data_IF_693506377594
#
_entry.id   IF_693506377594
#
_cell.length_a   1.000
_cell.length_b   1.000
_cell.length_c   1.000
_cell.angle_alpha   90.00
_cell.angle_beta   90.00
_cell.angle_gamma   90.00
#
_symmetry.space_group_name_H-M   'P 1'
#
loop_
_entity.id
_entity.type
_entity.pdbx_description
1 polymer ?
#
# COMPACT_ATOMS: atom_id res chain seq x y z
N UNK A 1 3.03 -20.60 -16.49
CA UNK A 1 3.53 -19.88 -15.17
C UNK A 1 2.90 -18.50 -15.30
N UNK A 2 3.12 -17.94 -16.22
CA UNK A 2 2.66 -15.96 -16.68
C UNK A 2 1.27 -15.99 -16.64
N UNK A 3 0.57 -17.36 -17.48
CA UNK A 3 -1.06 -16.79 -18.66
C UNK A 3 -1.64 -17.25 -17.28
N UNK A 4 -1.15 -18.39 -16.28
CA UNK A 4 -2.19 -18.21 -15.01
C UNK A 4 -1.89 -17.14 -14.12
N UNK A 5 -0.50 -16.65 -13.71
CA UNK A 5 -0.21 -15.19 -12.84
C UNK A 5 -1.00 -14.44 -13.61
N UNK A 6 -1.32 -13.86 -14.46
CA UNK A 6 -2.35 -12.85 -15.15
C UNK A 6 -3.81 -13.33 -15.16
N UNK A 7 -4.09 -14.84 -15.41
CA UNK A 7 -5.28 -15.03 -14.88
C UNK A 7 -5.89 -14.69 -13.45
N UNK A 8 -4.90 -15.05 -12.54
CA UNK A 8 -5.48 -15.02 -11.09
C UNK A 8 -5.19 -13.34 -10.49
N UNK A 9 -4.50 -12.36 -11.23
CA UNK A 9 -4.70 -11.16 -11.45
C UNK A 9 -5.97 -10.50 -11.76
N UNK A 10 -6.73 -10.68 -12.87
CA UNK A 10 -7.85 -10.42 -13.45
C UNK A 10 -8.98 -10.60 -12.69
N UNK A 11 -8.71 -11.94 -11.81
CA UNK A 11 -9.66 -12.88 -11.25
C UNK A 11 -9.57 -11.62 -9.89
N UNK A 12 -8.45 -11.34 -9.48
CA UNK A 12 -8.16 -10.61 -8.11
C UNK A 12 -8.98 -9.20 -8.28
N UNK A 13 -8.75 -8.67 -9.38
CA UNK A 13 -9.22 -7.60 -9.67
C UNK A 13 -11.01 -7.44 -9.57
N UNK A 14 -11.39 -8.00 -10.21
CA UNK A 14 -12.93 -8.25 -10.40
C UNK A 14 -13.45 -8.62 -8.76
N UNK A 15 -12.98 -9.90 -8.10
CA UNK A 15 -13.23 -9.28 -6.69
C UNK A 15 -13.09 -8.19 -6.29
N UNK A 16 -12.19 -7.46 -6.14
CA UNK A 16 -12.55 -6.35 -5.19
C UNK A 16 -13.12 -5.64 -5.79
N UNK A 17 -13.45 -4.99 -6.97
CA UNK A 17 -14.99 -4.80 -7.54
C UNK A 17 -16.15 -4.99 -6.89
N UNK A 18 -16.21 -6.41 -6.72
CA UNK A 18 -17.19 -7.37 -6.32
C UNK A 18 -17.49 -6.49 -4.87
N UNK A 19 -16.70 -6.90 -4.09
CA UNK A 19 -16.33 -6.43 -2.52
C UNK A 19 -16.41 -5.22 -2.38
N UNK A 20 -16.43 -3.83 -2.99
CA UNK A 20 -16.56 -2.37 -3.33
C UNK A 20 -18.28 -2.63 -3.77
N UNK A 21 -18.74 -2.81 -4.50
CA UNK A 21 -19.77 -2.43 -4.88
C UNK A 21 -21.02 -3.14 -3.59
N UNK A 22 -20.72 -4.30 -3.34
CA UNK A 22 -21.41 -4.77 -1.78
C UNK A 22 -21.06 -3.99 -0.39
N UNK A 23 -20.26 -2.96 -0.78
CA UNK A 23 -19.59 -2.35 0.77
C UNK A 23 -20.81 -1.06 0.39
N UNK A 24 -21.18 -0.65 -0.70
CA UNK A 24 -21.75 0.39 -1.04
C UNK A 24 -23.29 -0.25 -1.16
N UNK A 25 -23.89 -1.54 -1.04
CA UNK A 25 -25.30 -2.04 -1.13
C UNK A 25 -25.20 -2.03 0.31
N UNK A 26 -24.55 -2.71 0.69
CA UNK A 26 -24.64 -2.81 2.42
C UNK A 26 -24.93 -1.43 3.15
N UNK A 27 -23.57 -0.40 2.54
CA UNK A 27 -23.69 0.79 2.99
C UNK A 27 -24.97 1.67 3.03
N UNK A 28 -25.96 1.68 2.05
CA UNK A 28 -27.31 2.46 1.57
C UNK A 28 -28.25 1.82 1.30
N UNK A 29 -28.66 0.38 1.65
CA UNK A 29 -29.80 -0.39 1.44
C UNK A 29 -30.24 -0.16 3.25
N UNK A 30 -31.23 -1.58 3.43
CA UNK A 30 -31.53 -1.68 5.07
C UNK A 30 -30.66 -2.82 5.93
N UNK A 31 -29.47 -3.08 5.07
CA UNK A 31 -28.55 -3.65 5.87
C UNK A 31 -27.53 -2.45 6.36
N UNK A 32 -27.59 -1.40 6.27
CA UNK A 32 -26.66 -0.30 6.92
C UNK A 32 -26.31 -0.21 8.27
N UNK A 33 -27.67 -0.41 8.85
CA UNK A 33 -27.34 -0.87 10.57
C UNK A 33 -26.66 -2.22 10.68
N UNK A 34 -26.94 -3.12 9.99
CA UNK A 34 -26.18 -4.28 10.66
C UNK A 34 -24.41 -4.00 9.96
N UNK A 35 -24.10 -3.12 9.07
CA UNK A 35 -23.24 -2.94 8.74
C UNK A 35 -22.36 -2.49 9.48
N UNK A 36 -22.57 -1.02 10.01
CA UNK A 36 -22.29 0.05 11.02
C UNK A 36 -21.98 -0.95 12.32
N UNK A 37 -22.95 -1.74 12.71
CA UNK A 37 -22.65 -2.52 13.70
C UNK A 37 -21.51 -3.32 13.62
N UNK A 38 -21.34 -4.20 12.61
CA UNK A 38 -20.26 -4.65 12.26
C UNK A 38 -18.90 -3.75 12.65
N UNK A 39 -18.71 -3.12 11.87
CA UNK A 39 -17.09 -2.68 11.73
C UNK A 39 -17.38 -1.36 12.79
N UNK A 40 -18.38 -1.05 13.99
CA UNK A 40 -18.10 -0.65 14.96
C UNK A 40 -17.93 -1.45 16.06
N UNK A 41 -18.06 -2.45 15.95
CA UNK A 41 -17.90 -3.93 16.88
C UNK A 41 -16.87 -3.40 18.15
N UNK A 42 -17.02 -3.53 19.07
CA UNK A 42 -15.61 -3.29 20.02
C UNK A 42 -14.80 -4.40 20.11
N UNK A 43 -13.40 -3.94 19.81
CA UNK A 43 -12.94 -5.62 19.86
C UNK A 43 -11.72 -5.12 20.73
N UNK A 44 -11.61 -5.73 21.83
CA UNK A 44 -10.60 -5.54 23.06
C UNK A 44 -9.16 -6.50 22.81
N UNK A 45 -8.19 -6.66 22.74
CA UNK A 45 -7.03 -7.30 23.46
C UNK A 45 -6.55 -7.07 24.74
N UNK A 46 -6.54 -7.47 25.44
CA UNK A 46 -5.99 -7.24 26.75
C UNK A 46 -4.72 -8.51 27.38
N UNK A 47 -3.59 -8.15 28.04
CA UNK A 47 -2.34 -8.60 27.87
C UNK A 47 -1.87 -8.03 29.59
N UNK A 48 -2.35 -7.84 30.58
CA UNK A 48 -1.60 -7.42 32.00
C UNK A 48 -2.25 -6.46 31.94
N UNK A 49 -1.16 -5.12 31.87
CA UNK A 49 -2.03 -3.95 31.91
C UNK A 49 -1.94 -3.50 29.83
N UNK A 50 -1.61 -3.98 29.52
CA UNK A 50 -1.08 -3.69 28.09
C UNK A 50 -2.85 -4.11 27.37
N UNK A 51 -4.06 -2.56 27.47
CA UNK A 51 -4.83 -2.15 26.64
C UNK A 51 -5.14 -2.49 25.51
N UNK A 52 -5.44 -2.88 24.08
CA UNK A 52 -5.69 -2.30 23.05
C UNK A 52 -7.23 -2.54 22.56
N UNK A 53 -8.65 -1.98 22.81
CA UNK A 53 -9.60 -1.13 22.29
C UNK A 53 -9.40 -0.49 21.62
N UNK A 54 -10.32 -1.32 19.78
CA UNK A 54 -10.39 -0.39 18.76
C UNK A 54 -11.99 -1.13 18.20
N UNK A 55 -12.82 -0.19 17.61
CA UNK A 55 -13.44 -0.58 16.69
C UNK A 55 -12.89 -2.50 15.83
N UNK A 56 -13.86 -2.99 15.12
CA UNK A 56 -13.44 -3.50 14.30
C UNK A 56 -12.78 -3.21 13.05
N UNK A 57 -13.35 -2.10 12.23
CA UNK A 57 -12.76 -1.34 11.38
C UNK A 57 -10.96 -1.09 11.40
N UNK A 58 -10.87 -0.32 12.54
CA UNK A 58 -9.61 -0.44 12.97
C UNK A 58 -8.57 -1.54 12.88
N UNK A 59 -8.93 -2.58 13.24
CA UNK A 59 -8.36 -3.76 13.43
C UNK A 59 -7.99 -4.82 12.20
N UNK A 60 -9.30 -3.99 11.15
CA UNK A 60 -9.11 -4.76 9.77
C UNK A 60 -8.11 -3.57 9.27
N UNK A 61 -7.94 -2.45 9.51
CA UNK A 61 -7.10 -2.08 8.92
C UNK A 61 -5.75 -2.18 9.36
N UNK A 62 -5.66 -1.70 10.65
CA UNK A 62 -3.84 -1.72 11.20
C UNK A 62 -3.86 -3.18 10.61
N UNK A 63 -4.40 -4.58 11.13
CA UNK A 63 -3.87 -6.08 10.39
C UNK A 63 -3.89 -6.29 9.67
N UNK A 64 -5.03 -5.58 8.28
CA UNK A 64 -5.02 -6.35 6.75
C UNK A 64 -3.89 -5.18 6.37
N UNK A 65 -3.39 -4.14 6.65
CA UNK A 65 -2.62 -3.59 5.74
C UNK A 65 -1.43 -3.70 6.33
N UNK A 66 -0.86 -4.27 7.69
CA UNK A 66 0.10 -4.87 8.07
C UNK A 66 0.64 -5.94 6.84
N UNK A 67 -0.26 -6.96 6.65
CA UNK A 67 0.00 -7.89 6.05
C UNK A 67 0.34 -7.59 4.54
N UNK A 68 -0.57 -6.85 4.34
CA UNK A 68 -0.37 -5.92 2.72
C UNK A 68 0.99 -5.20 2.39
N UNK A 69 1.31 -4.40 3.33
CA UNK A 69 2.74 -3.87 3.53
C UNK A 69 3.81 -4.57 3.87
N UNK A 70 3.29 -6.16 4.22
CA UNK A 70 4.49 -6.91 4.76
C UNK A 70 5.17 -7.44 3.18
N UNK A 71 3.85 -8.12 2.32
CA UNK A 71 4.08 -8.17 1.13
C UNK A 71 4.61 -7.46 0.12
N UNK A 72 4.61 -5.93 0.15
CA UNK A 72 5.28 -4.82 -0.74
C UNK A 72 6.70 -4.72 -0.33
N UNK A 73 6.60 -5.21 1.03
CA UNK A 73 8.15 -4.87 1.59
C UNK A 73 9.05 -5.90 1.17
N UNK A 74 8.72 -7.28 0.91
CA UNK A 74 9.35 -8.83 0.29
C UNK A 74 9.75 -8.21 -0.68
N UNK A 75 8.54 -7.78 -1.93
CA UNK A 75 8.37 -7.33 -3.59
C UNK A 75 9.60 -6.65 -3.58
N UNK A 76 9.20 -5.35 -3.05
CA UNK A 76 10.65 -4.00 -3.01
C UNK A 76 11.77 -5.06 -2.44
N UNK A 77 12.27 -5.52 -1.50
CA UNK A 77 13.39 -6.25 -1.45
C UNK A 77 13.59 -7.21 -2.59
N UNK A 78 12.82 -7.95 -2.85
CA UNK A 78 13.04 -9.09 -3.98
C UNK A 78 14.00 -7.91 -5.18
N UNK A 79 13.08 -7.27 -5.60
CA UNK A 79 13.56 -5.78 -7.05
C UNK A 79 14.48 -5.76 -7.14
N UNK A 80 14.87 -4.71 -5.08
CA UNK A 80 16.15 -3.69 -5.33
C UNK A 80 17.70 -4.72 -5.33
N UNK A 81 17.35 -6.23 -4.81
CA UNK A 81 18.40 -7.36 -4.60
C UNK A 81 18.54 -7.83 -5.78
N UNK A 82 17.55 -8.39 -6.61
CA UNK A 82 17.82 -9.51 -7.73
C UNK A 82 16.83 -8.88 -9.09
N UNK A 83 16.29 -8.22 -8.87
CA UNK A 83 15.17 -7.45 -10.11
C UNK A 83 15.75 -6.49 -10.71
N UNK A 84 14.99 -5.94 -11.59
CA UNK A 84 15.04 -4.98 -12.59
C UNK A 84 15.28 -3.67 -11.60
N UNK A 85 14.78 -3.54 -10.60
CA UNK A 85 15.28 -1.71 -9.32
C UNK A 85 16.98 -2.35 -9.24
N UNK A 86 17.62 -3.34 -9.39
CA UNK A 86 18.93 -3.73 -8.95
C UNK A 86 20.02 -2.61 -9.67
N UNK A 87 19.42 -2.53 -10.74
CA UNK A 87 19.97 -1.72 -11.73
C UNK A 87 19.76 0.03 -11.38
N UNK A 88 20.60 0.82 -11.14
CA UNK A 88 20.49 2.12 -10.85
C UNK A 88 19.84 2.98 -12.52
N UNK A 89 19.89 2.36 -13.17
CA UNK A 89 19.49 3.06 -14.70
C UNK A 89 17.76 2.78 -15.32
N UNK A 90 17.43 1.55 -14.48
CA UNK A 90 15.99 1.07 -14.47
C UNK A 90 15.46 1.92 -13.43
N UNK A 91 15.83 2.13 -12.41
CA UNK A 91 15.44 2.14 -10.99
C UNK A 91 14.62 3.93 -10.76
N UNK A 92 15.51 5.01 -11.85
CA UNK A 92 15.33 5.97 -11.83
C UNK A 92 13.95 6.57 -12.36
N UNK A 93 13.60 5.50 -13.23
CA UNK A 93 12.53 6.52 -13.82
C UNK A 93 11.23 6.43 -13.25
N UNK A 94 10.82 4.93 -12.67
CA UNK A 94 9.97 4.52 -11.76
C UNK A 94 9.47 5.78 -10.24
N UNK A 95 11.39 6.10 -9.96
CA UNK A 95 11.34 6.81 -8.56
C UNK A 95 10.63 8.10 -8.82
N UNK A 96 11.19 8.54 -10.32
CA UNK A 96 10.87 9.95 -10.61
C UNK A 96 9.63 10.13 -11.13
N UNK A 97 8.76 9.58 -11.55
CA UNK A 97 7.16 8.97 -11.79
C UNK A 97 6.88 8.89 -11.08
N UNK A 98 6.86 8.25 -9.62
CA UNK A 98 6.58 8.09 -8.36
C UNK A 98 6.42 9.55 -7.62
N UNK A 99 7.27 9.96 -7.44
CA UNK A 99 7.63 11.62 -6.63
C UNK A 99 6.73 12.16 -7.60
N UNK A 100 6.32 12.63 -8.78
CA UNK A 100 5.63 13.42 -9.74
C UNK A 100 3.92 12.73 -9.25
N UNK A 101 3.33 11.58 -9.02
CA UNK A 101 2.78 10.39 -9.09
C UNK A 101 1.62 10.62 -7.56
N UNK A 102 3.19 11.46 -6.83
CA UNK A 102 2.25 11.60 -5.48
C UNK A 102 2.29 13.38 -5.59
N UNK A 103 3.60 14.47 -5.49
CA UNK A 103 3.46 15.35 -5.12
C UNK A 103 2.57 16.08 -5.96
N UNK A 104 2.36 15.78 -7.43
CA UNK A 104 0.95 16.57 -7.85
C UNK A 104 -0.52 16.44 -7.64
N UNK A 105 -0.78 15.42 -7.79
CA UNK A 105 -1.90 14.97 -7.15
C UNK A 105 -2.48 15.74 -5.50
N UNK A 106 -1.12 15.62 -4.81
CA UNK A 106 -1.34 16.60 -4.03
C UNK A 106 -1.22 17.92 -3.88
N UNK A 107 -0.51 18.71 -4.53
CA UNK A 107 -0.62 19.55 -4.87
C UNK A 107 -2.27 20.32 -5.29
N UNK A 108 -2.13 19.72 -6.11
CA UNK A 108 -3.91 19.74 -6.81
C UNK A 108 -4.96 19.80 -5.36
N UNK A 109 -4.69 18.44 -5.01
CA UNK A 109 -5.64 18.43 -3.91
C UNK A 109 -5.57 20.00 -3.24
N UNK A 110 -4.24 20.22 -2.55
CA UNK A 110 -4.58 21.03 -1.91
C UNK A 110 -4.77 22.64 -2.30
N UNK A 111 -4.94 22.94 -3.43
CA UNK A 111 -5.58 23.81 -4.08
C UNK A 111 -6.86 23.97 -4.27
N UNK A 112 -7.28 22.82 -4.28
CA UNK A 112 -9.06 22.83 -4.29
C UNK A 112 -9.36 23.44 -2.67
N UNK A 113 -8.56 23.02 -1.85
CA UNK A 113 -9.13 22.53 -0.56
C UNK A 113 -8.18 24.17 0.77
N UNK A 114 -7.40 24.85 -0.01
CA UNK A 114 -6.93 25.74 0.72
C UNK A 114 -7.42 26.71 1.67
N UNK A 115 -8.61 26.97 1.67
CA UNK A 115 -10.10 27.41 2.78
C UNK A 115 -10.22 26.86 3.98
N UNK A 116 -9.97 25.53 3.41
CA UNK A 116 -10.34 24.66 4.84
C UNK A 116 -9.65 23.72 5.60
N UNK A 117 -8.90 23.99 7.12
CA UNK A 117 -8.11 23.52 7.57
C UNK A 117 -8.13 22.46 8.17
N UNK A 118 -9.12 21.74 7.91
CA UNK A 118 -9.62 20.22 8.24
C UNK A 118 -9.31 19.38 7.03
N UNK A 119 -10.29 20.46 5.88
CA UNK A 119 -9.58 19.36 4.50
C UNK A 119 -8.19 19.41 4.23
N UNK A 120 -7.61 20.17 4.25
CA UNK A 120 -6.07 20.21 4.81
C UNK A 120 -5.04 19.17 4.76
N UNK A 121 -5.90 18.28 6.09
CA UNK A 121 -4.83 17.10 6.59
C UNK A 121 -5.53 15.50 5.48
N UNK A 122 -6.28 16.22 4.49
CA UNK A 122 -6.18 14.71 3.24
C UNK A 122 -5.68 14.86 2.62
N UNK A 123 -4.57 15.96 2.42
CA UNK A 123 -3.45 15.94 0.97
C UNK A 123 -2.72 14.75 0.58
N UNK A 124 -2.74 13.49 1.21
CA UNK A 124 -2.16 12.54 1.21
C UNK A 124 -3.27 11.91 0.35
N UNK A 125 -4.21 11.84 0.56
CA UNK A 125 -5.42 10.64 -0.28
C UNK A 125 -5.14 10.77 -1.51
N UNK A 126 -4.92 11.77 -2.44
CA UNK A 126 -4.64 10.96 -3.85
C UNK A 126 -3.50 10.89 -4.32
N UNK A 127 -2.85 10.64 -3.61
CA UNK A 127 -1.30 10.41 -3.74
C UNK A 127 -1.41 8.87 -3.92
N UNK A 128 -2.28 7.86 -3.26
CA UNK A 128 -2.08 6.31 -3.12
C UNK A 128 -2.37 5.75 -4.32
N UNK A 129 -2.09 4.69 -4.88
CA UNK A 129 -2.40 4.12 -5.96
C UNK A 129 -2.79 2.76 -5.93
N UNK A 130 -3.94 2.08 -6.07
CA UNK A 130 -4.09 0.44 -6.02
C UNK A 130 -3.65 -0.17 -7.25
N UNK A 131 -2.45 -0.77 -6.74
CA UNK A 131 -1.97 -2.02 -7.46
C UNK A 131 -2.71 -2.82 -8.32
N UNK A 132 -4.03 -3.46 -7.14
CA UNK A 132 -4.17 -4.67 -7.33
C UNK A 132 -5.41 -4.46 -8.99
N UNK A 133 -5.96 -2.58 -8.72
CA UNK A 133 -6.67 -2.68 -9.89
C UNK A 133 -6.03 -2.32 -11.07
N UNK A 134 -5.12 -1.80 -11.02
CA UNK A 134 -3.93 -1.19 -12.13
C UNK A 134 -3.31 -2.13 -12.36
N UNK A 135 -3.12 -3.11 -11.87
CA UNK A 135 -2.57 -5.01 -12.71
C UNK A 135 -4.21 -5.42 -13.16
N UNK A 136 -4.82 -5.50 -12.91
CA UNK A 136 -6.58 -6.19 -13.26
C UNK A 136 -6.45 -5.34 -14.23
N UNK A 137 -6.92 -4.30 -14.74
CA UNK A 137 -6.76 -3.32 -15.79
C UNK A 137 -6.02 -4.06 -17.28
N UNK A 138 -4.72 -4.02 -16.67
CA UNK A 138 -3.56 -4.22 -17.43
C UNK A 138 -3.80 -5.80 -17.62
N UNK A 139 -3.99 -6.57 -16.86
CA UNK A 139 -4.10 -8.14 -17.58
C UNK A 139 -5.39 -7.93 -18.67
N UNK A 140 -6.44 -7.11 -18.30
CA UNK A 140 -7.48 -7.37 -19.50
C UNK A 140 -7.30 -6.78 -20.85
N UNK A 141 -6.28 -6.23 -20.77
CA UNK A 141 -5.56 -5.41 -22.03
C UNK A 141 -4.46 -6.78 -22.54
N UNK A 142 -4.20 -7.72 -21.74
CA UNK A 142 -3.88 -8.75 -22.46
C UNK A 142 -2.35 -9.09 -22.77
N UNK A 143 -1.94 -9.02 -24.04
CA UNK A 143 -0.69 -9.18 -25.28
C UNK A 143 -0.52 -7.80 -25.70
N UNK A 144 -1.26 -7.02 -25.67
CA UNK A 144 -1.32 -5.79 -26.40
C UNK A 144 -0.77 -4.72 -25.49
N UNK A 145 -0.43 -4.79 -24.02
CA UNK A 145 1.02 -4.16 -23.45
C UNK A 145 2.12 -5.06 -23.21
N UNK A 146 3.24 -4.09 -23.66
CA UNK A 146 4.94 -4.52 -23.51
C UNK A 146 4.88 -4.83 -21.73
N UNK A 147 5.86 -6.03 -21.89
CA UNK A 147 6.10 -6.29 -20.46
C UNK A 147 6.79 -5.80 -19.97
N UNK A 148 8.13 -4.73 -20.72
CA UNK A 148 8.30 -3.79 -20.19
C UNK A 148 7.28 -2.67 -19.04
N UNK A 149 6.27 -2.06 -19.89
CA UNK A 149 5.25 -1.25 -19.22
C UNK A 149 4.44 -1.76 -17.55
N UNK A 150 3.81 -3.08 -17.69
CA UNK A 150 3.93 -4.18 -16.89
C UNK A 150 4.71 -3.79 -15.82
N UNK A 151 6.13 -4.33 -15.86
CA UNK A 151 7.26 -3.96 -14.93
C UNK A 151 7.18 -2.67 -14.47
N UNK A 152 7.62 -1.53 -15.18
CA UNK A 152 7.57 -0.19 -14.79
C UNK A 152 6.18 0.21 -13.87
N UNK A 153 5.34 0.33 -14.50
CA UNK A 153 3.25 0.04 -13.58
C UNK A 153 3.59 -0.62 -12.09
N UNK A 154 4.06 -1.65 -11.95
CA UNK A 154 4.15 -2.32 -10.81
C UNK A 154 5.57 -1.83 -9.93
N UNK A 155 6.67 -1.73 -10.50
CA UNK A 155 7.92 -0.65 -9.61
C UNK A 155 7.39 1.02 -9.45
N UNK A 156 6.49 1.26 -10.47
CA UNK A 156 6.14 2.52 -9.84
C UNK A 156 5.12 3.01 -8.55
N UNK A 157 3.95 2.24 -9.17
CA UNK A 157 2.90 2.10 -7.67
C UNK A 157 3.63 1.51 -6.15
N UNK A 158 4.48 0.34 -6.58
CA UNK A 158 5.79 0.14 -4.77
C UNK A 158 6.04 1.47 -4.36
N UNK A 159 7.05 2.08 -5.39
CA UNK A 159 7.05 3.17 -4.78
C UNK A 159 5.94 4.14 -3.88
N UNK A 160 4.57 4.50 -4.85
CA UNK A 160 4.05 5.02 -4.24
C UNK A 160 3.17 4.79 -2.75
N UNK A 161 3.09 3.63 -3.20
CA UNK A 161 2.65 2.80 -1.92
C UNK A 161 3.69 3.54 -0.25
N UNK A 162 4.62 2.89 -1.16
CA UNK A 162 5.83 3.04 0.31
C UNK A 162 6.31 4.71 0.29
N UNK A 163 6.14 5.20 -0.43
CA UNK A 163 6.05 7.21 -0.45
C UNK A 163 4.92 7.62 0.21
N UNK A 164 3.67 6.90 0.10
CA UNK A 164 2.46 7.43 0.67
C UNK A 164 2.19 7.05 2.03
N UNK A 165 2.76 5.84 2.48
CA UNK A 165 2.77 5.25 4.03
C UNK A 165 4.14 6.63 4.85
N UNK A 166 5.18 6.19 4.27
CA UNK A 166 6.39 7.10 4.90
C UNK A 166 5.78 8.40 4.97
N UNK A 167 5.01 9.13 3.52
CA UNK A 167 4.41 10.30 4.26
C UNK A 167 3.43 10.47 5.29
N UNK A 168 2.56 9.65 5.58
CA UNK A 168 1.31 9.30 6.26
C UNK A 168 1.83 9.22 7.77
N UNK A 169 3.06 8.36 7.47
CA UNK A 169 3.60 8.41 8.62
C UNK A 169 4.57 9.56 9.65
N UNK A 170 5.21 10.58 8.91
CA UNK A 170 5.81 11.41 9.31
C UNK A 170 5.09 12.70 9.24
N UNK A 171 3.77 12.65 8.59
CA UNK A 171 3.00 13.60 9.08
C UNK A 171 1.90 14.14 9.92
N UNK A 172 1.33 12.49 10.34
CA UNK A 172 0.32 11.99 10.50
C UNK A 172 0.36 11.19 12.15
N UNK A 173 1.80 11.38 12.44
CA UNK A 173 1.59 10.51 13.95
C UNK A 173 1.81 12.09 14.77
N UNK A 174 0.63 12.03 15.54
CA UNK A 174 0.32 13.02 17.00
C UNK A 174 0.49 12.85 18.00
N UNK A 175 0.74 11.43 18.66
CA UNK A 175 1.10 11.19 20.06
C UNK A 175 2.66 10.10 20.19
N UNK A 176 3.60 10.23 19.70
CA UNK A 176 4.91 9.67 20.04
C UNK A 176 4.96 9.23 21.35
N UNK A 177 4.93 7.92 21.30
CA UNK A 177 5.07 7.00 22.87
C UNK A 177 7.05 6.55 22.56
N UNK A 178 7.57 7.29 23.44
CA UNK A 178 9.15 6.93 23.27
C UNK A 178 9.61 5.82 23.94
N UNK A 179 8.53 5.19 24.82
CA UNK A 179 8.64 3.81 25.45
C UNK A 179 9.05 2.70 24.51
N UNK A 180 7.37 3.24 23.50
CA UNK A 180 6.91 1.95 22.60
C UNK A 180 8.04 2.12 21.48
N UNK A 181 8.20 3.12 20.71
CA UNK A 181 9.95 3.72 19.90
C UNK A 181 10.66 2.39 20.16
N UNK A 182 10.84 2.80 21.58
CA UNK A 182 12.62 1.80 22.23
C UNK A 182 12.45 0.41 21.89
N UNK A 183 10.84 0.09 22.38
CA UNK A 183 10.96 -1.49 22.14
C UNK A 183 10.76 -1.74 20.84
N UNK A 184 10.35 -1.17 19.75
CA UNK A 184 10.56 -1.35 18.33
C UNK A 184 11.50 -1.51 18.33
N UNK A 185 12.69 -0.47 18.48
CA UNK A 185 14.15 -0.32 18.38
C UNK A 185 15.17 -1.66 18.75
N UNK A 186 14.33 -2.21 19.70
CA UNK A 186 15.20 -3.54 20.08
C UNK A 186 14.83 -4.53 19.33
N UNK A 187 13.55 -4.58 19.02
CA UNK A 187 12.75 -6.04 18.07
C UNK A 187 13.61 -5.94 16.65
N UNK A 188 13.79 -4.41 16.01
CA UNK A 188 14.74 -4.04 14.88
C UNK A 188 16.26 -4.74 15.48
N UNK A 189 16.65 -4.64 16.13
CA UNK A 189 17.95 -5.15 16.34
C UNK A 189 17.86 -6.76 16.45
N UNK A 190 16.92 -7.42 17.16
CA UNK A 190 16.42 -8.62 16.96
C UNK A 190 16.39 -8.93 15.87
N UNK A 191 15.80 -8.67 15.17
CA UNK A 191 15.61 -9.19 13.78
C UNK A 191 16.95 -8.89 12.89
N UNK A 192 17.84 -7.71 13.10
CA UNK A 192 19.06 -7.95 12.30
C UNK A 192 19.87 -8.91 13.09
N UNK A 193 19.93 -8.88 14.35
CA UNK A 193 20.64 -10.46 14.46
C UNK A 193 19.83 -11.85 14.03
N UNK A 194 18.93 -12.34 13.71
CA UNK A 194 18.24 -12.87 13.38
C UNK A 194 18.77 -13.38 11.82
N UNK A 195 18.46 -11.98 11.31
CA UNK A 195 19.21 -12.22 9.47
C UNK A 195 20.60 -12.61 9.68
N UNK A 196 21.58 -11.75 10.58
CA UNK A 196 23.14 -11.87 10.44
C UNK A 196 23.70 -13.16 10.78
N UNK A 197 22.80 -13.82 11.66
CA UNK A 197 22.95 -14.86 12.55
C UNK A 197 22.64 -16.58 11.14
N UNK A 198 21.99 -16.35 10.11
CA UNK A 198 21.37 -16.79 8.76
C UNK A 198 20.60 -17.79 9.47
N UNK A 199 19.09 -17.31 10.54
CA UNK A 199 18.22 -17.82 10.42
C UNK A 199 17.58 -17.75 9.27
N UNK A 200 16.87 -18.95 8.63
CA UNK A 200 16.06 -19.51 7.74
C UNK A 200 14.59 -19.63 8.36
N UNK A 201 14.54 -20.26 9.09
CA UNK A 201 12.72 -20.15 10.28
C UNK A 201 12.25 -19.08 10.15
N UNK A 202 11.11 -19.09 9.27
CA UNK A 202 10.16 -17.71 9.20
C UNK A 202 9.85 -17.39 10.81
N UNK A 203 9.26 -18.63 11.39
CA UNK A 203 8.88 -18.14 12.77
C UNK A 203 9.01 -17.47 13.87
N UNK A 204 10.66 -17.40 14.12
CA UNK A 204 10.98 -16.38 15.01
C UNK A 204 11.05 -15.01 14.71
N UNK A 205 10.82 -14.37 13.01
CA UNK A 205 10.52 -12.78 12.24
C UNK A 205 9.38 -12.91 12.72
N UNK A 206 8.29 -14.09 12.41
CA UNK A 206 7.34 -13.31 12.87
C UNK A 206 6.93 -13.02 14.18
N UNK A 207 7.36 -13.77 15.25
CA UNK A 207 6.74 -13.79 16.25
C UNK A 207 7.01 -12.08 16.88
N UNK A 208 9.11 -11.54 16.55
CA UNK A 208 9.46 -10.71 16.71
C UNK A 208 8.58 -9.70 15.96
N UNK A 209 8.39 -9.93 14.73
CA UNK A 209 7.28 -8.76 13.80
C UNK A 209 5.78 -8.40 14.30
N UNK A 210 5.20 -9.38 15.03
CA UNK A 210 4.02 -9.32 15.54
C UNK A 210 4.22 -8.27 16.88
N UNK A 211 5.51 -8.76 17.83
CA UNK A 211 5.52 -7.91 19.16
C UNK A 211 5.73 -6.51 18.69
N UNK A 212 6.80 -6.32 17.43
CA UNK A 212 7.13 -5.07 16.64
C UNK A 212 5.25 -4.47 16.54
N UNK A 213 4.85 -5.00 15.60
CA UNK A 213 3.38 -4.50 15.43
C UNK A 213 2.37 -4.17 16.75
N UNK A 214 2.31 -4.69 17.51
CA UNK A 214 1.32 -4.08 18.95
C UNK A 214 2.63 -3.42 19.83
N UNK A 215 4.15 -3.10 19.46
CA UNK A 215 4.53 -2.01 20.08
C UNK A 215 4.31 -0.75 19.07
N UNK A 216 4.01 -0.60 17.25
CA UNK A 216 4.27 0.08 17.11
C UNK A 216 2.15 0.72 17.05
N UNK A 217 1.41 0.36 17.19
CA UNK A 217 -0.05 0.16 17.71
C UNK A 217 -0.03 1.08 18.71
N UNK A 218 0.57 1.18 19.89
CA UNK A 218 0.64 2.02 20.96
C UNK A 218 1.68 3.35 21.02
N UNK A 219 2.89 3.21 19.91
CA UNK A 219 3.30 3.90 19.77
C UNK A 219 3.16 5.71 18.81
N UNK A 220 2.13 5.62 18.61
CA UNK A 220 1.60 6.48 17.10
C UNK A 220 2.05 6.39 15.75
N UNK A 221 3.24 5.86 15.64
CA UNK A 221 3.77 5.11 14.27
C UNK A 221 2.85 4.53 13.48
N UNK A 222 2.74 4.70 12.35
CA UNK A 222 1.31 3.88 11.52
C UNK A 222 1.75 2.06 11.86
N UNK A 223 1.20 1.50 11.90
CA UNK A 223 1.52 -0.41 12.54
C UNK A 223 1.69 -0.92 10.98
N UNK A 224 1.54 -0.16 9.85
CA UNK A 224 1.51 -1.01 8.78
C UNK A 224 2.80 -0.77 7.89
N UNK A 225 3.52 0.21 8.77
CA UNK A 225 5.68 0.46 9.16
C UNK A 225 6.04 -1.20 9.36
N UNK A 226 5.46 -1.59 10.53
CA UNK A 226 6.12 -2.92 11.31
C UNK A 226 6.13 -4.21 9.94
N UNK A 227 4.90 -4.21 8.95
CA UNK A 227 5.36 -5.01 7.86
C UNK A 227 5.85 -4.73 7.07
N UNK A 228 6.64 -3.56 6.75
CA UNK A 228 7.94 -3.34 5.73
C UNK A 228 9.09 -3.45 6.18
N UNK A 229 9.02 -3.18 7.69
CA UNK A 229 10.40 -3.14 8.48
C UNK A 229 10.26 -4.97 8.52
N UNK A 230 9.89 -5.59 9.36
CA UNK A 230 9.93 -7.12 9.12
C UNK A 230 10.08 -7.76 7.65
N UNK A 231 9.62 -7.65 6.45
CA UNK A 231 10.24 -7.58 5.32
C UNK A 231 11.21 -7.49 4.81
N UNK A 232 11.91 -6.28 5.53
CA UNK A 232 13.40 -5.84 4.99
C UNK A 232 14.44 -7.13 5.81
N UNK A 233 14.34 -7.55 6.86
CA UNK A 233 14.78 -8.41 7.59
C UNK A 233 14.48 -9.96 7.57
N UNK A 234 13.50 -10.52 6.64
CA UNK A 234 13.25 -11.72 6.04
C UNK A 234 14.81 -12.20 4.78
N UNK A 235 15.35 -13.24 5.13
CA UNK A 235 16.56 -13.65 4.41
C UNK A 235 15.93 -14.07 2.98
N UNK A 236 16.60 -13.55 1.82
CA UNK A 236 16.05 -13.75 0.17
C UNK A 236 16.41 -14.88 0.06
N UNK A 237 17.64 -15.29 0.28
CA UNK A 237 18.38 -16.94 -0.28
C UNK A 237 18.64 -17.40 1.10
N UNK A 238 19.09 -18.66 1.42
CA UNK A 238 19.80 -19.44 2.02
C UNK A 238 20.71 -19.66 1.88
N UNK A 239 22.04 -19.71 2.88
CA UNK A 239 23.44 -20.30 2.53
C UNK A 239 23.81 -21.17 0.83
N UNK A 240 23.07 -21.93 1.48
CA UNK A 240 22.85 -23.01 -0.08
C UNK A 240 22.52 -22.71 -0.85
N UNK A 241 21.93 -21.42 -1.27
CA UNK A 241 21.08 -21.33 -2.44
C UNK A 241 20.26 -22.41 -2.91
N UNK A 242 19.76 -23.09 -2.12
CA UNK A 242 18.84 -24.28 -2.71
C UNK A 242 17.13 -23.22 -2.22
N UNK A 243 16.85 -22.97 -1.08
CA UNK A 243 15.72 -21.86 -0.75
C UNK A 243 15.86 -20.64 -0.40
N UNK A 244 14.95 -19.99 -0.65
CA UNK A 244 14.64 -18.50 -0.78
C UNK A 244 13.30 -18.61 0.22
N UNK A 245 13.32 -18.28 1.29
CA UNK A 245 12.27 -18.11 2.70
C UNK A 245 11.49 -17.23 1.76
N UNK A 246 11.98 -15.86 1.45
CA UNK A 246 11.55 -14.54 0.76
C UNK A 246 10.45 -14.76 -0.23
N UNK A 247 11.04 -15.24 -1.57
CA UNK A 247 9.96 -15.62 -2.42
C UNK A 247 8.69 -16.56 -2.22
N UNK A 248 9.11 -17.49 -1.35
CA UNK A 248 8.17 -18.55 -0.84
C UNK A 248 6.84 -17.99 0.15
N UNK A 249 7.45 -17.28 0.99
CA UNK A 249 6.43 -16.17 1.92
C UNK A 249 6.23 -14.82 0.82
N UNK A 250 6.38 -14.81 -0.32
CA UNK A 250 6.18 -13.83 -1.17
C UNK A 250 4.72 -14.36 -2.30
N UNK A 251 5.02 -15.81 -2.24
CA UNK A 251 4.26 -16.28 -3.74
C UNK A 251 2.73 -16.65 -2.44
N UNK A 252 2.66 -17.06 -1.44
CA UNK A 252 1.85 -17.66 -0.77
C UNK A 252 1.44 -16.28 0.02
N UNK A 253 1.69 -15.11 0.42
CA UNK A 253 0.98 -14.16 0.84
C UNK A 253 0.34 -13.21 -0.74
N UNK A 254 0.94 -13.61 -1.55
CA UNK A 254 0.07 -12.91 -2.57
C UNK A 254 -0.92 -13.54 -3.08
N UNK A 255 -1.06 -14.37 -2.89
CA UNK A 255 -2.75 -15.42 -2.75
C UNK A 255 -3.67 -14.84 -2.25
N UNK A 256 -3.56 -14.97 -0.96
CA UNK A 256 -3.74 -14.27 0.59
C UNK A 256 -4.65 -12.91 0.43
N UNK A 257 -3.19 -12.46 -0.03
CA UNK A 257 -3.28 -10.98 -0.07
C UNK A 257 -4.88 -10.47 -1.28
N UNK A 258 -4.13 -11.07 -2.09
CA UNK A 258 -4.98 -10.64 -3.29
C UNK A 258 -7.03 -11.37 -3.47
N UNK A 259 -6.75 -12.23 -2.71
CA UNK A 259 -8.07 -12.50 -2.49
C UNK A 259 -9.15 -12.73 -1.70
N UNK A 260 -8.54 -12.45 -0.17
CA UNK A 260 -9.15 -11.84 1.07
C UNK A 260 -8.51 -10.94 1.40
N UNK A 261 -7.36 -10.50 2.02
CA UNK A 261 -7.19 -8.89 2.66
C UNK A 261 -8.05 -7.81 1.66
N UNK A 262 -7.36 -8.00 0.72
CA UNK A 262 -7.71 -6.41 -0.61
C UNK A 262 -9.54 -6.28 -0.40
N UNK A 263 -10.05 -8.09 -0.80
CA UNK A 263 -11.82 -7.20 -0.47
C UNK A 263 -12.49 -7.14 0.47
N UNK A 264 -11.60 -8.08 2.15
CA UNK A 264 -11.83 -7.31 2.97
C UNK A 264 -11.69 -6.42 3.58
N UNK A 265 -10.75 -5.56 2.93
CA UNK A 265 -10.23 -4.32 3.23
C UNK A 265 -11.23 -3.39 2.52
N UNK A 266 -11.58 -3.82 1.34
CA UNK A 266 -12.30 -2.68 0.53
C UNK A 266 -13.88 -2.74 1.13
N UNK A 267 -14.13 -3.73 1.06
CA UNK A 267 -15.49 -4.75 1.76
C UNK A 267 -15.73 -3.49 3.36
N UNK A 268 -14.71 -3.36 3.92
CA UNK A 268 -14.93 -2.35 5.36
C UNK A 268 -14.49 -0.60 4.91
N UNK A 269 -13.94 -0.66 3.70
CA UNK A 269 -13.71 0.89 4.01
C UNK A 269 -14.22 1.58 3.04
N UNK A 270 -14.76 1.07 1.81
CA UNK A 270 -15.44 1.47 0.53
C UNK A 270 -17.31 2.04 0.68
N UNK A 271 -17.84 1.26 2.07
CA UNK A 271 -19.49 1.23 1.90
C UNK A 271 -19.50 2.96 2.77
N UNK A 272 -19.61 4.03 1.55
CA UNK A 272 -19.72 5.57 1.99
C UNK A 272 -21.33 5.31 1.96
N UNK A 273 -22.20 6.29 2.59
CA UNK A 273 -23.13 6.46 2.69
C UNK A 273 -23.60 7.56 1.91
N UNK A 274 -24.38 7.13 0.67
CA UNK A 274 -25.00 7.96 -0.49
C UNK A 274 -26.15 8.55 -0.33
N UNK A 275 -26.73 8.45 0.97
CA UNK A 275 -28.64 8.43 0.89
C UNK A 275 -28.64 9.62 0.92
N UNK A 276 -27.59 10.51 1.65
CA UNK A 276 -28.01 12.03 2.42
C UNK A 276 -27.05 13.20 1.41
N UNK A 277 -26.56 12.35 0.44
CA UNK A 277 -25.61 13.64 -0.46
C UNK A 277 -26.27 14.02 -1.18
N UNK A 278 -25.92 15.46 -0.56
CA UNK A 278 -26.44 16.75 -1.85
C UNK A 278 -25.68 16.84 -2.73
N UNK A 279 -26.29 17.70 -3.54
CA UNK A 279 -25.38 17.99 -4.83
C UNK A 279 -24.19 19.16 -4.34
N UNK A 280 -23.77 20.01 -3.28
CA UNK A 280 -23.50 20.96 -3.06
C UNK A 280 -22.43 19.94 -2.14
N UNK A 281 -22.37 19.05 -1.62
CA UNK A 281 -21.31 18.34 -0.76
C UNK A 281 -20.33 17.26 -2.15
N UNK A 282 -20.94 17.16 -3.44
CA UNK A 282 -20.47 16.54 -4.18
C UNK A 282 -19.36 17.49 -4.86
N UNK A 283 -19.92 18.93 -5.16
CA UNK A 283 -18.58 20.16 -5.98
C UNK A 283 -18.22 20.57 -4.31
N UNK A 284 -18.13 19.79 -3.60
CA UNK A 284 -17.20 20.84 -2.40
C UNK A 284 -15.52 20.70 -2.76
N UNK A 285 -14.96 20.98 -1.98
CA UNK A 285 -13.70 21.24 -2.58
C UNK A 285 -12.68 19.68 -2.18
N UNK A 286 -13.19 18.96 -1.23
CA UNK A 286 -12.51 17.20 -0.82
C UNK A 286 -12.79 16.62 -2.11
N UNK A 287 -14.14 16.32 -2.56
CA UNK A 287 -14.45 15.53 -3.64
C UNK A 287 -13.79 15.68 -5.09
N UNK A 288 -13.99 17.45 -5.17
CA UNK A 288 -13.20 17.64 -6.48
C UNK A 288 -11.32 17.77 -6.25
N UNK A 289 -11.23 18.06 -5.21
CA UNK A 289 -9.30 17.90 -4.98
C UNK A 289 -8.84 16.44 -5.59
N UNK A 290 -10.14 15.42 -4.92
CA UNK A 290 -9.58 13.91 -4.55
C UNK A 290 -9.60 13.73 -6.43
N UNK A 291 -11.25 14.17 -6.91
CA UNK A 291 -11.28 13.53 -8.26
C UNK A 291 -10.08 14.12 -9.44
N UNK A 292 -9.68 15.34 -9.14
CA UNK A 292 -8.80 16.18 -9.93
C UNK A 292 -7.37 15.78 -9.69
N UNK A 293 -7.06 15.45 -8.32
CA UNK A 293 -5.53 15.24 -8.43
C UNK A 293 -5.74 13.54 -8.67
N UNK A 294 -6.35 12.75 -8.81
CA UNK A 294 -6.60 11.57 -9.09
C UNK A 294 -6.44 11.23 -10.54
N UNK A 295 -7.11 12.19 -11.65
CA UNK A 295 -7.37 12.13 -12.39
C UNK A 295 -6.17 12.46 -13.23
N UNK A 296 -5.97 13.96 -13.09
CA UNK A 296 -5.09 15.02 -13.75
C UNK A 296 -4.00 14.76 -13.21
N UNK A 297 -4.13 15.30 -11.87
CA UNK A 297 -3.03 15.23 -11.20
C UNK A 297 -1.93 13.98 -11.36
N UNK A 298 -2.38 12.73 -11.21
CA UNK A 298 -1.38 11.41 -11.70
C UNK A 298 -0.96 11.48 -13.11
N UNK A 299 -1.70 11.93 -14.10
CA UNK A 299 -1.41 11.92 -15.23
C UNK A 299 -0.06 13.10 -15.44
N UNK A 300 -0.76 14.16 -15.11
CA UNK A 300 0.38 15.49 -14.98
C UNK A 300 1.83 14.71 -15.01
N UNK A 301 1.12 14.23 -13.04
CA UNK A 301 2.88 14.27 -12.16
C UNK A 301 3.68 13.30 -12.85
N UNK A 302 3.21 11.89 -13.19
CA UNK A 302 4.02 10.80 -13.74
C UNK A 302 4.69 10.99 -15.11
N UNK A 303 3.41 11.56 -16.25
CA UNK A 303 3.95 11.93 -17.33
C UNK A 303 4.73 13.02 -17.81
N UNK A 304 4.04 14.13 -17.11
CA UNK A 304 5.45 15.13 -17.11
C UNK A 304 6.87 15.15 -16.44
N UNK A 305 6.86 14.72 -15.62
CA UNK A 305 8.33 14.65 -14.58
C UNK A 305 8.95 13.59 -15.43
N UNK A 306 8.32 12.19 -15.75
CA UNK A 306 9.06 10.75 -16.75
C UNK A 306 9.45 12.03 -18.08
N UNK A 307 8.85 12.35 -18.63
CA UNK A 307 9.32 13.25 -19.88
C UNK A 307 10.30 14.12 -19.70
N UNK A 308 10.06 15.31 -18.28
CA UNK A 308 11.59 16.33 -18.29
C UNK A 308 12.60 15.23 -17.77
N UNK A 309 13.11 14.38 -16.90
CA UNK A 309 13.76 13.66 -17.10
C UNK A 309 14.61 13.07 -18.24
N UNK A 310 14.10 12.18 -18.84
CA UNK A 310 13.94 11.96 -20.22
C UNK A 310 14.50 13.10 -21.15
N UNK A 311 14.01 14.36 -21.37
CA UNK A 311 14.44 15.42 -22.24
C UNK A 311 15.83 16.39 -21.19
N UNK A 312 16.25 16.45 -19.97
CA UNK A 312 17.24 16.73 -19.43
C UNK A 312 18.72 15.06 -19.47
N UNK A 313 18.38 14.43 -20.42
CA UNK A 313 19.37 13.57 -19.96
C UNK A 313 19.36 12.45 -18.61
N UNK A 314 18.69 12.55 -18.23
CA UNK A 314 18.58 12.23 -16.48
C UNK A 314 18.79 10.20 -16.76
N UNK A 315 17.66 10.12 -17.17
CA UNK A 315 17.13 9.11 -17.62
C UNK A 315 17.04 8.53 -19.08
N UNK A 316 16.99 7.65 -19.77
CA UNK A 316 16.55 6.76 -21.19
C UNK A 316 15.17 5.73 -20.66
N UNK A 317 14.38 5.90 -21.40
CA UNK A 317 12.97 5.05 -21.58
C UNK A 317 13.46 3.67 -21.59
N UNK A 318 13.07 2.66 -20.64
CA UNK A 318 13.38 1.02 -20.80
C UNK A 318 12.79 0.51 -22.13
N UNK A 319 13.85 -0.44 -22.35
CA UNK A 319 13.42 -1.29 -23.48
C UNK A 319 12.23 -1.79 -24.13
N UNK A 320 11.69 -1.48 -25.31
CA UNK A 320 10.50 -1.91 -25.66
C UNK A 320 9.54 -0.99 -25.43
N UNK A 321 9.41 0.42 -24.73
CA UNK A 321 8.57 1.34 -24.14
C UNK A 321 8.93 2.55 -25.47
N UNK A 322 7.22 3.43 -25.55
CA UNK A 322 7.64 4.19 -26.55
C UNK A 322 6.98 5.72 -25.55
N UNK A 323 7.11 6.89 -26.04
CA UNK A 323 6.43 7.89 -25.61
C UNK A 323 4.82 7.82 -25.77
N UNK A 324 4.23 6.99 -26.58
CA UNK A 324 2.99 7.33 -26.75
C UNK A 324 1.99 6.54 -26.02
#
# INVERSE_FOLDING_TARGET
MISEFLKKESTSGFLLIIATVFALISANTGLSIFYELLLSTPVEIRVGKIEIAKPLLLWINDGLMAVFFFLIGLELKRELIEGELSNKKNIILPVIGAIGGMFVPAGVYVFFNLNDPVALQGWAIPAATDIAFALGILALLGSRVPVSLKIFLTSLAIFDDIGAILIIAFFYTANISVNALLFVAGCIVILWLFNKSGVISKSPYFLIGLIMWVATLKSGVHATLAGVILAMFIPLQDKTQTLSPLKELEHDLHTVVSFFILPVFAFANAGLDLREISIDQVFHGVPLGIAAGLFIGKQVGIFGLCWLAIKFRITSLPDGMNMK
#
